data_IF_716019844823
#
_entry.id   IF_716019844823
#
_cell.length_a   1.000
_cell.length_b   1.000
_cell.length_c   1.000
_cell.angle_alpha   90.00
_cell.angle_beta   90.00
_cell.angle_gamma   90.00
#
_symmetry.space_group_name_H-M   'P 1'
#
loop_
_entity.id
_entity.type
_entity.pdbx_description
1 polymer ?
#
# COMPACT_ATOMS: atom_id res chain seq x y z
N UNK A 1 22.53 49.30 -1.97
CA UNK A 1 23.32 48.75 -3.00
C UNK A 1 22.34 47.58 -3.18
N UNK A 2 22.89 47.35 -4.75
CA UNK A 2 21.74 46.75 -5.42
C UNK A 2 21.94 45.51 -5.16
N UNK A 3 21.18 44.24 -4.67
CA UNK A 3 21.43 43.31 -4.21
C UNK A 3 21.55 42.74 -5.72
N UNK A 4 22.94 42.63 -6.12
CA UNK A 4 22.60 41.64 -7.64
C UNK A 4 23.39 40.50 -7.50
N UNK A 5 22.82 39.42 -7.93
CA UNK A 5 22.85 37.99 -7.52
C UNK A 5 24.55 37.65 -8.13
N UNK A 6 24.97 37.20 -7.33
CA UNK A 6 26.33 36.51 -8.14
C UNK A 6 26.22 35.73 -9.32
N UNK A 7 26.99 36.20 -10.07
CA UNK A 7 26.96 35.52 -11.45
C UNK A 7 28.13 34.99 -11.90
N UNK A 8 29.15 34.62 -11.07
CA UNK A 8 29.84 33.23 -10.68
C UNK A 8 29.39 32.33 -10.21
N UNK A 9 28.75 32.28 -9.15
CA UNK A 9 27.66 31.41 -8.75
C UNK A 9 27.07 30.69 -9.15
N UNK A 10 25.82 31.82 -10.09
CA UNK A 10 25.03 31.22 -11.15
C UNK A 10 25.95 30.54 -12.25
N UNK A 11 26.69 30.67 -13.08
CA UNK A 11 27.41 30.62 -14.31
C UNK A 11 27.85 29.01 -13.64
N UNK A 12 28.37 28.62 -12.38
CA UNK A 12 29.09 28.01 -11.95
C UNK A 12 27.82 26.54 -11.22
N UNK A 13 26.95 26.72 -10.96
CA UNK A 13 25.90 26.23 -10.68
C UNK A 13 24.74 25.78 -11.79
N UNK A 14 24.67 26.24 -12.72
CA UNK A 14 24.35 26.09 -13.93
C UNK A 14 25.30 25.57 -15.16
N UNK A 15 26.23 25.44 -14.96
CA UNK A 15 27.61 24.33 -15.39
C UNK A 15 27.27 23.03 -14.81
N UNK A 16 27.53 23.25 -13.51
CA UNK A 16 27.39 22.13 -12.69
C UNK A 16 26.35 21.26 -13.19
N UNK A 17 25.21 21.44 -12.91
CA UNK A 17 23.97 21.02 -12.97
C UNK A 17 23.63 20.67 -14.43
N UNK A 18 24.18 21.26 -15.89
CA UNK A 18 24.00 20.06 -16.71
C UNK A 18 24.87 19.38 -16.97
N UNK A 19 25.85 19.51 -16.61
CA UNK A 19 26.90 18.46 -16.50
C UNK A 19 26.37 17.24 -16.11
N UNK A 20 25.97 17.07 -14.45
CA UNK A 20 25.49 15.73 -13.57
C UNK A 20 24.15 15.80 -14.61
N UNK A 21 23.41 16.35 -14.92
CA UNK A 21 22.08 16.24 -15.69
C UNK A 21 22.14 14.79 -16.80
N UNK A 22 23.51 15.37 -17.86
CA UNK A 22 23.91 14.71 -18.68
C UNK A 22 25.01 13.18 -18.16
N UNK A 23 24.85 13.09 -17.20
CA UNK A 23 25.99 12.36 -16.23
C UNK A 23 24.57 11.07 -15.90
N UNK A 24 23.80 11.50 -15.60
CA UNK A 24 22.63 10.98 -15.12
C UNK A 24 21.77 10.11 -16.19
N UNK A 25 21.74 11.10 -17.03
CA UNK A 25 21.46 9.92 -18.72
C UNK A 25 22.13 8.88 -18.99
N UNK A 26 23.78 9.37 -19.20
CA UNK A 26 24.34 8.44 -19.56
C UNK A 26 25.06 7.30 -18.73
N UNK A 27 24.60 7.57 -17.44
CA UNK A 27 24.80 6.46 -16.52
C UNK A 27 23.79 5.17 -16.91
N UNK A 28 22.46 5.74 -16.97
CA UNK A 28 21.29 4.94 -17.06
C UNK A 28 21.06 4.86 -19.01
N UNK A 29 21.94 4.81 -19.46
CA UNK A 29 21.42 4.65 -21.44
C UNK A 29 21.43 3.38 -21.36
N UNK A 30 21.95 1.89 -20.75
CA UNK A 30 21.67 0.67 -21.12
C UNK A 30 20.25 0.31 -20.63
N UNK A 31 19.49 0.95 -19.90
CA UNK A 31 18.34 0.69 -19.48
C UNK A 31 17.64 0.74 -20.29
N UNK A 32 16.78 -0.65 -20.39
CA UNK A 32 15.43 -0.37 -21.44
C UNK A 32 14.32 0.91 -21.37
N UNK A 33 14.26 1.18 -20.19
CA UNK A 33 13.49 2.80 -19.76
C UNK A 33 14.40 3.32 -18.63
N UNK A 34 14.73 4.32 -19.63
CA UNK A 34 15.97 5.40 -18.87
C UNK A 34 15.17 6.89 -18.26
N UNK A 35 15.02 7.00 -16.83
CA UNK A 35 14.73 7.74 -15.77
C UNK A 35 14.70 8.96 -16.60
N UNK A 36 16.02 8.88 -17.17
CA UNK A 36 16.63 10.50 -17.07
C UNK A 36 16.79 10.80 -18.86
N UNK A 37 15.81 10.16 -19.96
CA UNK A 37 15.81 10.42 -21.01
C UNK A 37 15.71 12.02 -21.32
N UNK A 38 14.71 12.48 -20.73
CA UNK A 38 14.59 13.75 -20.84
C UNK A 38 16.13 14.56 -21.08
N UNK A 39 17.22 14.30 -20.94
CA UNK A 39 18.20 15.07 -19.78
C UNK A 39 19.41 14.90 -21.01
N UNK A 40 19.19 14.03 -22.52
CA UNK A 40 19.82 13.73 -23.44
C UNK A 40 20.45 15.09 -23.83
N UNK A 41 19.85 16.55 -24.40
CA UNK A 41 20.09 17.58 -24.85
C UNK A 41 21.44 18.33 -23.75
N UNK A 42 21.52 17.65 -22.59
CA UNK A 42 22.76 18.22 -21.22
C UNK A 42 23.84 17.64 -22.10
N UNK A 43 24.31 17.02 -22.85
CA UNK A 43 25.55 16.69 -23.13
C UNK A 43 26.30 17.50 -23.41
N UNK A 44 26.07 18.84 -24.24
CA UNK A 44 27.08 20.27 -24.99
C UNK A 44 26.15 21.43 -24.17
N UNK A 45 26.66 22.51 -24.54
CA UNK A 45 26.54 23.82 -24.59
C UNK A 45 25.57 23.45 -26.07
N UNK A 46 25.83 23.34 -27.15
CA UNK A 46 25.08 23.04 -28.08
C UNK A 46 24.01 22.85 -27.76
N UNK A 47 23.57 21.78 -27.51
CA UNK A 47 22.21 20.94 -27.64
C UNK A 47 20.90 21.37 -26.21
N UNK A 48 21.97 22.08 -25.55
CA UNK A 48 20.89 23.11 -24.16
C UNK A 48 20.58 23.65 -25.09
N UNK A 49 21.40 25.05 -25.60
CA UNK A 49 21.03 26.34 -26.01
C UNK A 49 20.56 26.42 -27.05
N UNK A 50 19.78 24.98 -28.42
CA UNK A 50 18.87 24.49 -29.30
C UNK A 50 17.65 24.31 -28.13
N UNK A 51 17.24 23.59 -27.27
CA UNK A 51 16.49 23.20 -26.12
C UNK A 51 15.78 24.32 -25.47
N UNK A 52 16.72 25.66 -25.03
CA UNK A 52 16.61 26.65 -24.54
C UNK A 52 15.89 27.95 -25.63
N UNK A 53 15.93 27.63 -26.97
CA UNK A 53 15.75 28.29 -28.00
C UNK A 53 16.71 29.66 -27.77
N UNK A 54 18.09 29.33 -28.12
CA UNK A 54 19.26 30.90 -27.80
C UNK A 54 20.36 30.21 -28.41
N UNK A 55 21.11 31.21 -28.88
CA UNK A 55 22.14 31.03 -29.25
C UNK A 55 23.35 30.32 -28.50
N UNK A 56 23.89 29.40 -29.22
CA UNK A 56 25.29 28.93 -28.03
C UNK A 56 25.79 29.73 -27.68
N UNK A 57 26.37 30.83 -28.26
CA UNK A 57 27.11 31.99 -27.62
C UNK A 57 26.53 32.83 -26.37
N UNK A 58 25.47 32.43 -26.27
CA UNK A 58 24.76 33.40 -25.04
C UNK A 58 24.59 32.52 -23.81
N UNK A 59 24.09 30.90 -24.29
CA UNK A 59 24.42 29.99 -23.34
C UNK A 59 25.61 29.85 -23.05
N UNK A 60 26.73 29.97 -23.42
CA UNK A 60 28.24 29.71 -23.28
C UNK A 60 28.51 31.26 -21.85
N UNK A 61 28.10 31.93 -22.63
CA UNK A 61 28.31 33.33 -21.59
C UNK A 61 27.58 33.32 -20.73
N UNK A 62 26.39 32.70 -20.26
CA UNK A 62 25.88 32.03 -18.91
C UNK A 62 26.99 31.28 -18.34
N UNK A 63 27.31 30.03 -18.72
CA UNK A 63 27.69 29.28 -17.98
C UNK A 63 29.21 29.50 -17.42
N UNK A 64 29.91 30.62 -18.45
CA UNK A 64 31.55 31.82 -17.93
C UNK A 64 31.39 32.61 -17.37
N UNK A 65 29.93 32.97 -16.45
CA UNK A 65 29.67 34.10 -15.63
C UNK A 65 29.45 35.40 -16.42
N UNK A 66 29.88 35.85 -17.94
CA UNK A 66 29.97 36.81 -18.71
C UNK A 66 28.76 37.36 -18.64
N UNK A 67 27.76 37.21 -18.55
CA UNK A 67 26.42 37.65 -18.38
C UNK A 67 25.49 37.08 -17.88
N UNK A 68 24.36 37.17 -16.97
CA UNK A 68 23.38 36.74 -16.51
C UNK A 68 22.12 36.38 -17.48
N UNK A 69 21.37 35.64 -17.64
CA UNK A 69 20.03 35.53 -18.50
C UNK A 69 19.09 36.28 -17.89
N UNK A 70 18.04 36.61 -18.65
CA UNK A 70 16.89 37.02 -18.28
C UNK A 70 15.73 36.31 -17.12
N UNK A 71 15.02 37.20 -16.28
CA UNK A 71 13.87 35.94 -15.36
C UNK A 71 13.60 34.83 -16.12
N UNK A 72 13.13 35.33 -17.35
CA UNK A 72 12.30 34.68 -18.41
C UNK A 72 13.33 33.60 -18.83
N UNK A 73 14.21 33.36 -19.10
CA UNK A 73 15.53 32.33 -19.10
C UNK A 73 15.83 31.82 -17.98
N UNK A 74 15.68 32.26 -17.20
CA UNK A 74 16.07 31.40 -15.77
C UNK A 74 14.94 30.14 -15.64
N UNK A 75 13.74 30.67 -15.52
CA UNK A 75 12.80 29.96 -15.49
C UNK A 75 12.61 28.85 -16.35
N UNK A 76 12.95 29.09 -17.91
CA UNK A 76 13.02 28.56 -18.93
C UNK A 76 14.31 27.02 -18.49
N UNK A 77 15.43 27.48 -17.83
CA UNK A 77 16.30 27.01 -17.20
C UNK A 77 15.77 25.84 -16.60
N UNK A 78 15.08 26.40 -15.62
CA UNK A 78 14.60 25.50 -14.05
C UNK A 78 13.66 24.27 -14.66
N UNK A 79 12.75 24.70 -15.59
CA UNK A 79 11.92 23.94 -16.46
C UNK A 79 12.54 22.57 -17.14
N UNK A 80 13.63 23.13 -17.73
CA UNK A 80 14.53 22.49 -18.88
C UNK A 80 14.89 21.64 -17.74
N UNK A 81 16.14 21.85 -16.69
CA UNK A 81 17.16 20.99 -16.15
C UNK A 81 16.65 20.67 -14.32
N UNK A 82 15.10 20.53 -14.33
CA UNK A 82 14.18 20.38 -13.33
C UNK A 82 14.86 20.72 -11.46
N UNK A 83 14.96 22.03 -11.82
CA UNK A 83 15.88 23.38 -10.48
C UNK A 83 15.18 24.39 -10.28
N UNK A 84 15.14 24.24 -8.76
CA UNK A 84 14.66 25.77 -8.04
C UNK A 84 15.41 26.55 -8.96
N UNK A 85 15.03 27.95 -8.90
CA UNK A 85 15.58 29.20 -9.56
C UNK A 85 16.26 29.58 -7.86
N UNK A 86 16.10 29.35 -6.88
CA UNK A 86 17.00 29.69 -5.88
C UNK A 86 18.13 28.99 -5.66
N UNK A 87 18.11 27.66 -6.19
CA UNK A 87 19.44 26.62 -6.37
C UNK A 87 20.38 27.55 -7.32
N UNK A 88 19.84 28.30 -8.35
CA UNK A 88 20.60 28.34 -9.22
C UNK A 88 21.47 29.68 -9.37
N UNK A 89 20.69 30.51 -7.91
CA UNK A 89 20.75 32.10 -7.79
C UNK A 89 21.99 31.87 -6.69
N UNK A 90 22.32 30.71 -6.15
CA UNK A 90 22.76 30.47 -5.06
C UNK A 90 22.67 30.55 -3.55
N UNK A 91 20.65 30.53 -3.26
CA UNK A 91 20.56 31.03 -2.28
C UNK A 91 20.44 29.79 -1.32
N UNK A 92 21.37 29.42 -0.37
CA UNK A 92 21.66 28.58 0.40
C UNK A 92 20.81 28.05 1.45
N UNK A 93 20.18 29.34 2.17
CA UNK A 93 19.36 29.59 2.98
C UNK A 93 18.01 30.11 1.94
N UNK A 94 17.08 29.05 2.35
CA UNK A 94 15.41 29.32 1.79
C UNK A 94 15.06 29.73 3.59
N UNK A 95 15.11 31.43 2.86
CA UNK A 95 14.51 32.42 4.03
C UNK A 95 12.99 32.18 4.40
N UNK A 96 12.44 31.78 5.17
CA UNK A 96 10.63 31.29 5.19
C UNK A 96 10.59 30.05 4.92
N UNK A 97 11.14 28.52 5.10
CA UNK A 97 11.01 27.51 5.08
C UNK A 97 12.29 26.87 5.77
N UNK A 98 11.46 25.81 6.97
CA UNK A 98 12.71 25.22 7.71
C UNK A 98 12.73 23.98 6.83
N UNK A 99 14.12 23.11 7.22
CA UNK A 99 14.47 22.22 6.12
C UNK A 99 13.73 21.11 6.47
N UNK A 100 12.90 20.96 7.30
CA UNK A 100 11.97 20.03 8.09
C UNK A 100 10.61 20.61 7.17
N UNK A 101 10.34 21.34 7.15
CA UNK A 101 9.01 21.49 5.75
C UNK A 101 9.30 21.43 4.74
N UNK A 102 10.56 21.56 4.26
CA UNK A 102 11.16 21.12 2.89
C UNK A 102 10.95 20.04 2.62
N UNK A 103 11.88 19.04 3.74
CA UNK A 103 11.97 17.59 3.58
C UNK A 103 10.59 17.17 3.48
N UNK A 104 9.62 17.56 4.55
CA UNK A 104 8.03 16.81 4.58
C UNK A 104 7.67 17.52 3.17
N UNK A 105 7.58 18.45 2.73
CA UNK A 105 6.60 18.84 1.48
C UNK A 105 7.09 17.71 0.10
N UNK A 106 8.58 17.49 0.27
CA UNK A 106 8.80 17.01 -1.23
C UNK A 106 8.82 15.21 -0.92
N UNK A 107 8.35 15.00 0.14
CA UNK A 107 9.04 13.41 0.91
C UNK A 107 7.28 12.80 1.07
N UNK A 108 6.89 13.77 1.37
CA UNK A 108 5.40 13.71 1.65
C UNK A 108 5.38 13.11 3.10
N UNK A 109 6.41 12.85 3.86
CA UNK A 109 6.70 12.40 5.55
C UNK A 109 5.93 13.38 6.65
N UNK A 110 5.62 13.08 7.70
CA UNK A 110 4.82 14.10 8.12
C UNK A 110 6.00 14.65 8.91
N UNK A 111 6.25 16.24 9.40
CA UNK A 111 6.78 16.71 9.85
C UNK A 111 6.97 17.18 11.28
N UNK A 112 6.31 16.11 11.76
CA UNK A 112 6.17 15.46 12.79
C UNK A 112 7.52 14.75 13.33
N UNK A 113 7.46 13.51 12.25
CA UNK A 113 8.45 12.53 12.16
C UNK A 113 9.57 12.70 12.14
N UNK A 114 9.70 13.77 11.28
CA UNK A 114 10.96 14.74 10.58
C UNK A 114 11.76 14.98 11.88
N UNK A 115 11.07 16.43 12.45
CA UNK A 115 11.24 17.13 13.85
C UNK A 115 11.17 16.63 15.05
N UNK A 116 10.60 14.97 15.44
CA UNK A 116 11.49 14.34 16.19
C UNK A 116 12.59 13.59 15.72
N UNK A 117 12.47 13.06 14.70
CA UNK A 117 14.06 12.00 14.08
C UNK A 117 15.41 13.36 14.19
N UNK A 118 15.30 14.74 14.48
CA UNK A 118 16.11 16.03 14.31
C UNK A 118 15.98 15.96 16.16
N UNK A 119 15.64 15.53 16.79
CA UNK A 119 16.09 16.46 18.03
C UNK A 119 15.85 14.95 18.93
N UNK A 120 16.26 13.66 18.10
CA UNK A 120 16.15 12.23 18.84
C UNK A 120 17.28 11.66 17.97
N UNK A 121 18.10 10.79 18.78
CA UNK A 121 19.23 9.99 18.05
C UNK A 121 18.56 9.05 17.55
N UNK A 122 18.59 8.27 18.74
CA UNK A 122 18.12 7.00 19.19
C UNK A 122 16.75 6.80 18.15
N UNK A 123 15.58 7.84 17.88
CA UNK A 123 14.60 7.73 17.32
C UNK A 123 15.04 7.58 15.44
N UNK A 124 15.65 7.89 15.61
CA UNK A 124 16.55 8.42 13.97
C UNK A 124 17.24 7.56 13.25
N UNK A 125 18.00 6.72 14.38
CA UNK A 125 18.61 5.52 13.91
C UNK A 125 17.82 4.13 13.57
N UNK A 126 16.75 3.79 14.42
CA UNK A 126 15.86 3.12 14.16
C UNK A 126 15.22 3.40 13.48
N UNK A 127 14.66 4.92 12.95
CA UNK A 127 13.69 5.11 11.43
C UNK A 127 14.17 5.20 10.28
N UNK A 128 15.76 5.13 10.48
CA UNK A 128 16.57 4.72 9.17
C UNK A 128 16.31 3.65 8.97
N UNK A 129 16.66 2.78 9.92
CA UNK A 129 16.78 0.73 9.72
C UNK A 129 15.65 0.49 9.34
N UNK A 130 14.55 0.61 9.91
CA UNK A 130 13.44 0.44 9.80
C UNK A 130 12.50 0.91 8.35
N UNK A 131 12.87 1.96 8.02
CA UNK A 131 12.19 2.83 6.59
C UNK A 131 13.58 1.91 5.37
N UNK A 132 14.24 1.58 5.68
CA UNK A 132 15.04 1.16 4.79
C UNK A 132 14.13 -0.19 3.91
N UNK A 133 14.11 -0.17 2.49
CA UNK A 133 13.02 -1.12 1.50
C UNK A 133 13.61 -2.45 2.27
N UNK A 134 14.81 -2.75 2.67
CA UNK A 134 15.39 -4.18 2.78
C UNK A 134 14.83 -4.80 4.04
N UNK A 135 14.14 -3.94 4.67
CA UNK A 135 13.82 -4.16 5.71
C UNK A 135 12.34 -4.38 6.35
N UNK A 136 11.80 -3.06 6.07
CA UNK A 136 10.01 -3.35 5.77
C UNK A 136 9.45 -3.23 4.45
N UNK A 137 9.80 -3.68 3.68
CA UNK A 137 9.20 -3.78 2.62
C UNK A 137 7.94 -4.99 2.45
N UNK A 138 9.02 -6.33 2.77
CA UNK A 138 7.89 -7.51 3.04
C UNK A 138 7.11 -6.89 4.22
N UNK A 139 6.90 -6.49 4.92
CA UNK A 139 6.42 -5.86 5.63
C UNK A 139 4.81 -5.19 5.11
N UNK A 140 5.10 -3.97 4.59
CA UNK A 140 4.33 -3.04 3.85
C UNK A 140 3.42 -4.00 2.82
N UNK A 141 4.27 -4.79 2.34
CA UNK A 141 3.00 -5.42 1.46
C UNK A 141 2.67 -6.80 1.96
N UNK A 142 2.73 -7.27 3.19
CA UNK A 142 1.75 -7.43 3.90
C UNK A 142 0.55 -7.24 4.37
N UNK A 143 0.52 -5.99 4.55
CA UNK A 143 -0.18 -5.33 5.38
C UNK A 143 -1.45 -4.02 4.31
N UNK A 144 -0.45 -3.99 2.93
CA UNK A 144 -1.55 -3.31 1.86
C UNK A 144 -2.65 -3.85 0.91
N UNK A 145 -3.80 -4.24 2.01
CA UNK A 145 -4.46 -3.40 1.30
C UNK A 145 -5.51 -3.52 -0.10
N UNK A 146 -4.93 -4.10 -0.98
CA UNK A 146 -5.92 -5.03 -1.84
C UNK A 146 -7.16 -5.92 -1.33
N UNK A 147 -6.69 -6.80 -1.18
CA UNK A 147 -7.01 -8.22 -0.16
C UNK A 147 -7.80 -7.63 1.08
N UNK A 148 -7.55 -6.54 1.84
CA UNK A 148 -8.23 -6.49 3.06
C UNK A 148 -9.44 -5.76 3.26
N UNK A 149 -9.09 -4.76 1.89
CA UNK A 149 -10.47 -3.91 1.81
C UNK A 149 -11.40 -4.23 0.99
N UNK A 150 -11.40 -5.56 0.02
CA UNK A 150 -11.83 -6.97 -0.45
C UNK A 150 -12.72 -7.15 0.19
N UNK A 151 -11.93 -7.66 1.49
CA UNK A 151 -12.47 -8.41 2.36
C UNK A 151 -13.46 -7.77 3.86
N UNK A 152 -13.17 -6.68 3.91
CA UNK A 152 -14.21 -6.03 4.76
C UNK A 152 -15.38 -5.50 4.23
N UNK A 153 -15.28 -4.87 2.62
CA UNK A 153 -16.36 -4.92 2.00
C UNK A 153 -17.28 -5.90 1.72
N UNK A 154 -16.73 -7.03 1.54
CA UNK A 154 -17.62 -8.65 1.22
C UNK A 154 -18.42 -9.03 2.70
N UNK A 155 -17.60 -8.64 3.70
CA UNK A 155 -18.30 -9.02 5.30
C UNK A 155 -19.36 -8.59 6.01
N UNK A 156 -19.79 -7.83 5.19
CA UNK A 156 -21.10 -6.70 5.60
C UNK A 156 -22.60 -7.25 4.72
N UNK A 157 -22.69 -8.93 5.41
CA UNK A 157 -23.94 -9.09 5.22
C UNK A 157 -24.20 -10.38 6.58
N UNK A 158 -23.86 -10.09 7.93
CA UNK A 158 -24.13 -10.96 9.02
C UNK A 158 -25.65 -11.54 9.18
N UNK A 159 -26.13 -12.85 7.87
CA UNK A 159 -27.20 -13.22 7.60
C UNK A 159 -27.70 -14.25 8.85
N UNK A 160 -26.80 -14.65 9.61
CA UNK A 160 -27.51 -15.43 10.35
C UNK A 160 -27.46 -15.24 11.71
N UNK A 161 -28.81 -15.67 12.62
CA UNK A 161 -28.81 -15.61 13.74
C UNK A 161 -28.77 -16.55 14.95
N UNK A 162 -28.41 -16.18 16.33
CA UNK A 162 -28.40 -17.26 17.27
C UNK A 162 -29.86 -18.08 17.15
N UNK A 163 -29.52 -19.34 17.71
CA UNK A 163 -28.32 -19.99 18.02
C UNK A 163 -27.67 -20.80 16.85
N UNK A 164 -28.11 -21.04 15.81
CA UNK A 164 -27.72 -21.17 14.92
C UNK A 164 -26.10 -21.05 14.32
N UNK A 165 -25.76 -19.74 14.32
CA UNK A 165 -24.48 -19.43 14.64
C UNK A 165 -23.29 -19.65 15.35
N UNK A 166 -23.72 -19.60 16.70
CA UNK A 166 -23.21 -20.37 18.08
C UNK A 166 -22.82 -21.51 17.25
N UNK A 167 -23.83 -22.92 17.38
CA UNK A 167 -23.76 -23.88 17.06
C UNK A 167 -22.34 -24.30 15.47
N UNK A 168 -22.41 -23.54 15.04
CA UNK A 168 -22.02 -23.76 13.27
C UNK A 168 -20.46 -23.35 13.98
N UNK A 169 -20.15 -22.43 14.96
CA UNK A 169 -19.06 -22.06 15.26
C UNK A 169 -18.30 -23.37 15.94
N UNK A 170 -18.85 -23.92 16.64
CA UNK A 170 -18.27 -25.08 18.04
C UNK A 170 -18.01 -26.14 16.64
N UNK A 171 -18.78 -26.78 15.67
CA UNK A 171 -19.19 -27.82 14.38
C UNK A 171 -17.43 -27.70 14.34
N UNK A 172 -17.49 -26.07 13.26
CA UNK A 172 -16.02 -26.06 13.06
C UNK A 172 -14.73 -26.17 13.58
N UNK A 173 -14.91 -25.69 14.87
CA UNK A 173 -13.87 -25.79 15.29
C UNK A 173 -13.61 -27.30 15.92
N UNK A 174 -14.52 -27.95 15.74
CA UNK A 174 -14.55 -29.90 16.40
C UNK A 174 -13.89 -30.33 14.97
N UNK A 175 -14.20 -29.85 13.78
CA UNK A 175 -13.96 -30.00 12.16
C UNK A 175 -12.61 -29.64 12.03
N UNK A 176 -11.81 -28.80 12.67
CA UNK A 176 -10.90 -28.23 12.54
C UNK A 176 -9.58 -29.11 13.70
N UNK A 177 -10.57 -29.25 14.99
CA UNK A 177 -9.78 -30.59 15.31
C UNK A 177 -9.00 -31.88 14.86
N UNK A 178 -10.03 -32.82 13.79
CA UNK A 178 -9.95 -34.16 13.54
C UNK A 178 -9.58 -34.13 12.24
N UNK A 179 -9.62 -32.61 11.57
CA UNK A 179 -9.68 -32.94 9.91
C UNK A 179 -7.91 -32.34 9.61
N UNK A 180 -7.17 -33.26 9.26
CA UNK A 180 -5.98 -32.20 8.20
C UNK A 180 -5.59 -31.30 7.49
N UNK A 181 -5.20 -29.91 7.59
CA UNK A 181 -5.18 -29.03 6.67
C UNK A 181 -5.03 -29.24 5.17
N UNK A 182 -4.61 -30.66 4.70
CA UNK A 182 -4.55 -31.19 3.32
C UNK A 182 -5.63 -31.85 3.19
N UNK A 183 -6.74 -31.74 3.44
CA UNK A 183 -8.22 -32.61 3.40
C UNK A 183 -9.03 -31.45 3.47
N UNK A 184 -8.74 -30.47 3.72
CA UNK A 184 -10.04 -29.20 3.84
C UNK A 184 -9.90 -28.90 2.37
N UNK A 185 -11.42 -29.14 2.84
CA UNK A 185 -12.76 -28.95 0.93
C UNK A 185 -14.13 -28.38 1.16
N UNK A 186 -14.86 -28.52 0.53
CA UNK A 186 -16.37 -28.09 0.48
C UNK A 186 -16.99 -29.93 1.24
N UNK A 187 -16.41 -30.72 0.54
CA UNK A 187 -16.75 -32.25 0.51
C UNK A 187 -16.34 -32.69 1.75
N UNK A 188 -15.48 -32.56 2.37
CA UNK A 188 -15.28 -33.15 3.76
C UNK A 188 -15.93 -31.91 4.67
N UNK A 189 -15.77 -30.60 4.58
CA UNK A 189 -16.63 -29.70 5.33
C UNK A 189 -18.50 -30.71 5.95
N UNK A 190 -18.78 -30.65 4.34
CA UNK A 190 -20.19 -31.30 3.74
C UNK A 190 -21.02 -32.29 5.18
N UNK A 191 -19.71 -33.25 4.84
CA UNK A 191 -19.59 -34.72 5.48
C UNK A 191 -20.29 -34.29 6.70
N UNK A 192 -18.51 -33.63 7.73
CA UNK A 192 -18.96 -32.95 9.12
C UNK A 192 -20.26 -32.67 9.13
N UNK A 193 -20.75 -31.43 8.83
CA UNK A 193 -22.05 -30.72 8.77
C UNK A 193 -22.65 -31.73 9.16
N UNK A 194 -23.10 -32.55 8.09
CA UNK A 194 -24.31 -33.51 7.82
C UNK A 194 -24.24 -34.78 9.50
N UNK A 195 -23.04 -34.69 9.44
CA UNK A 195 -22.82 -35.68 10.60
C UNK A 195 -22.94 -35.35 11.95
N UNK A 196 -22.42 -34.00 12.19
CA UNK A 196 -23.49 -32.76 13.17
C UNK A 196 -24.28 -32.20 13.37
N UNK A 197 -25.20 -32.17 12.20
CA UNK A 197 -26.57 -31.64 11.69
C UNK A 197 -27.52 -32.44 11.37
N UNK A 198 -27.68 -33.54 11.87
CA UNK A 198 -28.40 -34.61 10.59
C UNK A 198 -29.95 -33.94 10.90
N UNK A 199 -30.94 -34.51 9.71
CA UNK A 199 -31.95 -33.54 9.38
C UNK A 199 -33.18 -33.50 10.13
N UNK A 200 -33.24 -34.16 11.35
CA UNK A 200 -34.16 -33.92 12.61
C UNK A 200 -33.58 -32.91 13.34
N UNK A 201 -32.12 -32.12 13.65
CA UNK A 201 -31.54 -31.06 14.31
C UNK A 201 -32.93 -29.52 13.98
N UNK A 202 -33.60 -29.87 12.86
CA UNK A 202 -33.64 -28.86 11.73
C UNK A 202 -35.67 -28.98 11.94
N UNK A 203 -35.87 -27.78 12.21
CA UNK A 203 -37.73 -27.55 12.09
C UNK A 203 -38.10 -26.42 10.81
N UNK A 204 -38.25 -26.80 9.21
CA UNK A 204 -38.34 -25.47 8.73
C UNK A 204 -40.17 -25.36 8.85
N UNK A 205 -40.73 -26.00 9.86
CA UNK A 205 -42.37 -25.37 10.28
C UNK A 205 -42.14 -24.13 10.77
N UNK A 206 -43.37 -23.51 11.23
CA UNK A 206 -44.31 -22.51 11.98
C UNK A 206 -43.63 -22.83 13.08
N UNK A 207 -44.26 -23.82 13.49
CA UNK A 207 -44.58 -24.49 15.20
C UNK A 207 -43.34 -24.86 16.09
N UNK A 208 -42.94 -24.50 17.26
CA UNK A 208 -41.49 -24.34 17.87
C UNK A 208 -41.66 -26.04 18.42
N UNK A 209 -40.87 -27.10 17.69
CA UNK A 209 -40.72 -27.96 18.63
C UNK A 209 -39.37 -27.88 19.77
N UNK A 210 -39.60 -27.96 20.91
CA UNK A 210 -38.46 -27.63 21.87
C UNK A 210 -36.75 -28.17 21.56
N UNK A 211 -36.94 -29.24 21.07
CA UNK A 211 -35.48 -30.15 20.44
C UNK A 211 -34.70 -29.35 19.05
N UNK A 212 -35.66 -29.15 18.58
CA UNK A 212 -35.04 -28.34 16.92
C UNK A 212 -34.92 -26.84 17.04
N UNK A 213 -34.28 -26.67 15.64
CA UNK A 213 -33.71 -25.66 15.36
C UNK A 213 -34.59 -24.88 14.34
N UNK A 214 -35.41 -24.00 14.85
CA UNK A 214 -36.08 -23.38 13.82
C UNK A 214 -35.70 -22.45 13.00
N UNK A 215 -35.54 -23.08 11.41
CA UNK A 215 -34.91 -21.86 10.78
C UNK A 215 -35.63 -20.73 10.32
N UNK A 216 -36.49 -20.61 10.16
CA UNK A 216 -37.22 -19.32 10.22
C UNK A 216 -36.51 -17.87 11.56
N UNK A 217 -36.29 -18.81 12.37
CA UNK A 217 -35.98 -17.62 13.33
C UNK A 217 -34.07 -17.66 12.76
N UNK A 218 -33.43 -18.13 12.69
CA UNK A 218 -32.34 -18.11 12.38
C UNK A 218 -31.99 -17.24 10.70
N UNK A 219 -32.59 -17.55 9.81
CA UNK A 219 -32.07 -16.94 8.68
C UNK A 219 -33.05 -15.77 8.41
N UNK A 220 -32.67 -14.83 8.01
CA UNK A 220 -33.65 -13.06 7.38
C UNK A 220 -34.92 -13.90 6.59
N UNK A 221 -35.83 -12.97 6.33
CA UNK A 221 -36.64 -13.84 4.99
C UNK A 221 -36.03 -13.53 3.85
N UNK A 222 -35.41 -12.72 3.65
CA UNK A 222 -34.81 -12.37 2.09
C UNK A 222 -34.23 -13.54 2.00
N UNK A 223 -33.42 -14.09 3.05
CA UNK A 223 -32.28 -15.16 2.32
C UNK A 223 -33.10 -16.97 2.06
N UNK A 224 -33.80 -16.94 3.22
CA UNK A 224 -35.43 -17.58 2.85
C UNK A 224 -36.24 -17.59 1.63
N UNK A 225 -36.44 -16.53 1.30
CA UNK A 225 -36.90 -16.31 -0.14
C UNK A 225 -35.56 -16.40 -1.36
N UNK A 226 -34.69 -16.41 -1.32
CA UNK A 226 -33.54 -16.58 -2.33
C UNK A 226 -33.34 -17.84 -2.06
N UNK A 227 -32.87 -18.48 -1.15
CA UNK A 227 -33.03 -20.01 -1.45
C UNK A 227 -34.31 -21.17 -1.41
N UNK A 228 -35.36 -20.43 -1.39
CA UNK A 228 -36.54 -21.31 -2.31
C UNK A 228 -36.88 -21.78 -1.00
N UNK A 229 -36.54 -21.86 0.64
CA UNK A 229 -37.13 -22.81 1.51
C UNK A 229 -38.44 -22.42 1.64
N UNK A 230 -39.06 -23.57 1.18
CA UNK A 230 -41.14 -23.63 1.21
C UNK A 230 -41.09 -24.71 2.69
N UNK A 231 -41.96 -24.22 3.35
CA UNK A 231 -43.00 -25.49 4.19
C UNK A 231 -42.83 -26.84 3.26
N UNK A 232 -42.96 -27.62 4.20
CA UNK A 232 -43.12 -29.04 3.19
C UNK A 232 -41.75 -29.20 2.04
N UNK A 233 -41.03 -28.63 1.76
CA UNK A 233 -40.27 -28.97 0.79
C UNK A 233 -39.08 -30.43 1.20
N UNK A 234 -39.08 -31.66 0.77
CA UNK A 234 -38.02 -32.23 1.10
C UNK A 234 -36.56 -31.80 0.71
N UNK A 235 -36.26 -31.07 -0.39
CA UNK A 235 -34.99 -30.73 -0.87
C UNK A 235 -34.44 -29.49 0.05
N UNK A 236 -35.31 -29.01 1.18
CA UNK A 236 -34.96 -28.68 2.12
C UNK A 236 -33.49 -27.82 3.30
N UNK A 237 -33.40 -29.16 3.67
CA UNK A 237 -32.56 -29.22 4.17
C UNK A 237 -31.18 -29.79 3.59
N UNK A 238 -31.04 -30.19 2.00
CA UNK A 238 -30.14 -30.04 1.42
C UNK A 238 -29.39 -28.51 0.45
N UNK A 239 -30.51 -28.00 0.46
CA UNK A 239 -30.54 -26.59 0.22
C UNK A 239 -29.73 -25.66 1.63
N UNK A 240 -30.59 -25.73 2.45
CA UNK A 240 -29.84 -25.24 3.93
C UNK A 240 -28.07 -25.59 3.90
N UNK A 241 -28.18 -27.10 4.09
CA UNK A 241 -26.64 -27.63 4.37
C UNK A 241 -25.43 -27.00 2.95
N UNK A 242 -25.96 -27.17 1.69
CA UNK A 242 -25.09 -26.58 1.16
C UNK A 242 -25.14 -24.93 0.99
N UNK A 243 -26.12 -24.59 1.74
CA UNK A 243 -25.82 -22.51 2.13
C UNK A 243 -25.21 -22.46 3.14
N UNK A 244 -25.50 -23.85 3.95
CA UNK A 244 -24.08 -23.28 5.47
C UNK A 244 -22.52 -23.99 5.15
N UNK A 245 -22.57 -24.26 4.25
CA UNK A 245 -21.01 -24.81 3.76
C UNK A 245 -20.79 -23.88 3.13
N UNK A 246 -21.39 -23.51 2.27
CA UNK A 246 -20.87 -21.92 1.32
C UNK A 246 -20.55 -20.85 2.26
N UNK A 247 -21.37 -20.51 3.40
CA UNK A 247 -21.18 -19.44 4.56
C UNK A 247 -19.86 -19.84 5.36
N UNK A 248 -20.39 -20.55 5.75
CA UNK A 248 -18.58 -21.64 6.82
C UNK A 248 -17.93 -21.32 5.97
N UNK A 249 -17.41 -21.76 4.91
CA UNK A 249 -16.23 -22.00 3.85
C UNK A 249 -15.68 -20.24 3.54
N UNK A 250 -16.74 -19.36 3.22
CA UNK A 250 -16.16 -18.20 2.75
C UNK A 250 -15.92 -17.51 4.02
N UNK A 251 -16.78 -17.81 5.31
CA UNK A 251 -16.38 -16.59 6.71
C UNK A 251 -15.18 -17.27 6.99
N UNK A 252 -15.24 -19.03 7.09
CA UNK A 252 -13.83 -19.34 8.21
C UNK A 252 -12.61 -19.87 7.56
N UNK A 253 -12.25 -20.34 6.12
CA UNK A 253 -11.27 -20.04 5.50
C UNK A 253 -10.48 -18.24 5.42
N UNK A 254 -11.33 -17.51 5.65
CA UNK A 254 -11.12 -15.92 5.94
C UNK A 254 -10.14 -15.43 7.09
N UNK A 255 -10.85 -16.09 8.21
CA UNK A 255 -10.40 -15.92 9.33
C UNK A 255 -9.16 -16.53 9.70
N UNK A 256 -9.22 -18.10 9.35
CA UNK A 256 -7.81 -18.80 9.27
C UNK A 256 -6.89 -18.20 8.37
N UNK A 257 -7.55 -17.67 7.24
CA UNK A 257 -5.90 -16.80 6.60
C UNK A 257 -5.52 -15.36 7.09
N UNK A 258 -6.27 -15.47 7.76
CA UNK A 258 -6.27 -13.47 8.34
C UNK A 258 -5.44 -13.69 9.87
N UNK A 259 -5.74 -14.81 10.77
CA UNK A 259 -4.83 -15.45 11.37
C UNK A 259 -3.28 -15.76 11.50
N UNK A 260 -3.70 -16.80 10.51
CA UNK A 260 -2.31 -17.19 9.52
C UNK A 260 -1.58 -15.72 9.66
N UNK A 261 -2.20 -14.67 8.62
CA UNK A 261 -1.80 -13.63 8.06
C UNK A 261 -1.29 -12.60 9.48
N UNK A 262 -1.90 -12.72 10.43
CA UNK A 262 -1.07 -11.75 11.39
C UNK A 262 -0.06 -12.68 12.05
N UNK A 263 0.14 -13.41 12.08
CA UNK A 263 1.16 -14.51 12.80
C UNK A 263 2.32 -14.00 11.98
N UNK A 264 1.94 -14.49 10.34
CA UNK A 264 3.22 -14.15 9.72
C UNK A 264 3.99 -12.64 9.60
N UNK A 265 2.82 -11.61 10.26
CA UNK A 265 3.61 -10.33 9.85
C UNK A 265 3.84 -10.26 11.29
N UNK A 266 3.06 -10.74 12.51
CA UNK A 266 4.24 -10.49 13.59
C UNK A 266 5.13 -11.33 13.73
N UNK A 267 5.62 -12.29 13.20
CA UNK A 267 7.13 -12.62 12.70
C UNK A 267 7.95 -11.87 11.88
N UNK A 268 7.72 -11.51 11.43
CA UNK A 268 8.42 -10.74 9.61
C UNK A 268 8.64 -9.86 10.60
N UNK A 269 7.67 -8.98 11.79
CA UNK A 269 8.15 -7.99 12.93
C UNK A 269 9.39 -8.29 13.59
N UNK A 270 9.15 -9.40 14.07
CA UNK A 270 10.21 -9.72 15.75
C UNK A 270 11.37 -9.56 14.89
N UNK A 271 11.23 -10.94 13.01
CA UNK A 271 12.78 -10.88 13.00
C UNK A 271 13.51 -10.01 12.35
N UNK A 272 12.50 -8.60 12.01
CA UNK A 272 12.93 -7.51 11.97
C UNK A 272 13.93 -6.58 12.93
N UNK A 273 13.54 -6.73 13.87
CA UNK A 273 13.86 -6.13 15.32
C UNK A 273 14.92 -7.10 15.71
N UNK A 274 14.75 -8.49 15.88
CA UNK A 274 16.42 -8.86 16.40
C UNK A 274 17.68 -8.58 15.24
N UNK A 275 17.62 -8.46 14.08
CA UNK A 275 18.43 -8.10 13.06
C UNK A 275 18.70 -6.75 13.19
N UNK A 276 17.75 -5.80 13.64
CA UNK A 276 18.14 -4.53 14.42
C UNK A 276 19.39 -4.21 15.70
N UNK A 277 18.73 -5.43 16.76
CA UNK A 277 19.32 -5.46 17.82
C UNK A 277 20.71 -5.98 17.62
N UNK A 278 21.02 -6.73 17.04
CA UNK A 278 22.45 -7.76 16.46
C UNK A 278 23.21 -6.80 15.88
N UNK A 279 23.06 -5.68 15.44
CA UNK A 279 23.94 -4.62 14.91
C UNK A 279 24.47 -4.24 15.34
#
# INVERSE_FOLDING_TARGET
MSLMYDKNVFSTQLKNLRESRWKQYKNNQDKRNNPYEKYAYCKSQDTLSEKLNVERRTYGKWENGTTIPTIDKVADICNVLDCNIDYLLGAEELIGFTPSAIASHYSTINIDIINKAMSDDNYRDFLNYFMHPDNCYALVNSTTLNAWKDFLANSEVDNLNDPLKALLSDIFQGYQAFTPLSQYDKTSLKEYLISALPHDKFSFAIKKMDECININTCLSANILNKLGIVTDNPQNYQILIDYLVNYCFNVLLTKEKIDIQKEKIGQLFVHMLEKYLEK
#
